data_IF_659863761990
#
_entry.id   IF_659863761990
#
_cell.length_a   1.000
_cell.length_b   1.000
_cell.length_c   1.000
_cell.angle_alpha   90.00
_cell.angle_beta   90.00
_cell.angle_gamma   90.00
#
_symmetry.space_group_name_H-M   'P 1'
#
loop_
_entity.id
_entity.type
_entity.pdbx_description
1 polymer ?
#
# COMPACT_ATOMS: atom_id res chain seq x y z
N UNK A 1 -16.75 -16.43 26.80
CA UNK A 1 -16.77 -15.26 25.39
C UNK A 1 -17.47 -14.22 25.76
N UNK A 2 -19.17 -14.40 26.63
CA UNK A 2 -19.79 -13.52 26.30
C UNK A 2 -19.35 -12.47 26.84
N UNK A 3 -18.48 -12.25 28.20
CA UNK A 3 -18.41 -10.96 28.91
C UNK A 3 -17.13 -10.22 27.83
N UNK A 4 -16.25 -10.51 26.55
CA UNK A 4 -15.49 -10.16 25.71
C UNK A 4 -16.29 -9.53 24.84
N UNK A 5 -17.41 -10.29 24.28
CA UNK A 5 -18.42 -9.79 23.19
C UNK A 5 -19.32 -8.50 23.83
N UNK A 6 -20.03 -8.82 24.62
CA UNK A 6 -20.46 -7.55 25.74
C UNK A 6 -19.92 -6.51 25.54
N UNK A 7 -18.26 -6.62 26.23
CA UNK A 7 -17.45 -5.61 26.49
C UNK A 7 -16.88 -4.34 25.01
N UNK A 8 -16.90 -5.66 23.83
CA UNK A 8 -16.96 -5.00 22.41
C UNK A 8 -17.86 -4.34 22.13
N UNK A 9 -19.60 -4.53 22.37
CA UNK A 9 -20.10 -3.76 22.12
C UNK A 9 -20.51 -2.47 22.68
N UNK A 10 -19.91 -2.61 24.31
CA UNK A 10 -20.18 -1.65 24.98
C UNK A 10 -19.44 -0.27 24.82
N UNK A 11 -18.36 -1.05 24.12
CA UNK A 11 -17.07 -0.16 23.60
C UNK A 11 -17.58 0.51 22.24
N UNK A 12 -18.25 -0.06 21.39
CA UNK A 12 -18.59 0.33 20.34
C UNK A 12 -19.78 1.44 20.56
N UNK A 13 -20.84 1.17 21.36
CA UNK A 13 -21.65 2.18 21.48
C UNK A 13 -21.47 3.58 21.88
N UNK A 14 -20.05 3.78 22.40
CA UNK A 14 -19.72 5.25 22.93
C UNK A 14 -19.03 5.41 21.08
N UNK A 15 -19.56 6.78 21.43
CA UNK A 15 -19.40 7.80 19.65
C UNK A 15 -17.93 7.69 19.47
N UNK A 16 -16.47 7.51 20.43
CA UNK A 16 -15.57 7.20 20.04
C UNK A 16 -15.12 6.05 19.73
N UNK A 17 -15.58 5.26 20.43
CA UNK A 17 -15.16 3.81 20.10
C UNK A 17 -15.43 3.37 18.61
N UNK A 18 -16.90 3.40 18.06
CA UNK A 18 -16.94 3.38 16.58
C UNK A 18 -16.30 4.28 15.65
N UNK A 19 -15.55 5.50 16.07
CA UNK A 19 -15.18 6.22 14.86
C UNK A 19 -13.63 5.69 14.97
N UNK A 20 -12.94 5.45 16.08
CA UNK A 20 -11.83 4.19 16.34
C UNK A 20 -11.53 2.96 14.72
N UNK A 21 -12.46 1.93 15.08
CA UNK A 21 -12.87 1.03 14.35
C UNK A 21 -12.72 1.35 13.17
N UNK A 22 -13.70 2.25 12.76
CA UNK A 22 -13.55 2.20 11.16
C UNK A 22 -12.41 3.36 11.00
N UNK A 23 -11.90 3.92 11.20
CA UNK A 23 -10.39 4.34 11.14
C UNK A 23 -9.51 3.28 11.02
N UNK A 24 -9.15 2.32 11.64
CA UNK A 24 -8.63 0.91 11.13
C UNK A 24 -8.99 0.39 10.02
N UNK A 25 -10.11 0.13 9.94
CA UNK A 25 -10.71 -0.64 8.47
C UNK A 25 -10.57 0.77 7.26
N UNK A 26 -10.62 1.78 7.52
CA UNK A 26 -9.97 2.40 6.47
C UNK A 26 -8.40 2.60 5.83
N UNK A 27 -8.23 2.37 7.41
CA UNK A 27 -6.33 2.49 7.14
C UNK A 27 -5.62 1.13 6.64
N UNK A 28 -6.52 -0.03 7.11
CA UNK A 28 -6.03 -1.16 6.25
C UNK A 28 -6.96 -1.29 4.94
N UNK A 29 -7.69 -0.69 4.65
CA UNK A 29 -8.26 -0.59 2.72
C UNK A 29 -7.14 -0.12 2.00
N UNK A 30 -6.74 1.35 2.71
CA UNK A 30 -5.68 2.12 1.93
C UNK A 30 -4.51 1.32 1.83
N UNK A 31 -4.24 0.74 2.54
CA UNK A 31 -2.55 0.00 2.79
C UNK A 31 -2.61 -1.17 1.90
N UNK A 32 -4.08 -1.94 2.06
CA UNK A 32 -3.81 -3.39 1.30
C UNK A 32 -4.19 -2.58 -0.07
N UNK A 33 -5.07 -1.81 -0.75
CA UNK A 33 -4.74 -1.59 -1.99
C UNK A 33 -3.79 -0.85 -2.59
N UNK A 34 -2.87 -0.10 -1.83
CA UNK A 34 -1.76 0.28 -2.73
C UNK A 34 -0.62 -0.88 -2.84
N UNK A 35 -0.77 -1.95 -2.08
CA UNK A 35 -0.22 -2.82 -2.22
C UNK A 35 -0.51 -3.75 -3.23
N UNK A 36 -1.85 -4.31 -3.59
CA UNK A 36 -2.24 -4.99 -5.11
C UNK A 36 -1.92 -3.65 -6.51
N UNK A 37 -1.92 -2.22 -5.91
CA UNK A 37 -1.72 -1.88 -7.13
C UNK A 37 0.19 -1.64 -7.41
N UNK A 38 0.78 -1.15 -6.53
CA UNK A 38 2.28 -1.90 -6.88
C UNK A 38 2.60 -3.32 -7.26
N UNK A 39 2.50 -4.15 -6.77
CA UNK A 39 2.81 -5.67 -7.19
C UNK A 39 1.77 -5.57 -9.00
N UNK A 40 0.71 -5.27 -9.16
CA UNK A 40 0.42 -5.35 -10.18
C UNK A 40 0.96 -4.30 -11.45
N UNK A 41 1.41 -3.27 -10.83
CA UNK A 41 2.15 -2.11 -11.74
C UNK A 41 3.41 -2.41 -12.13
N UNK A 42 4.30 -2.41 -10.82
CA UNK A 42 5.73 -3.13 -10.99
C UNK A 42 5.75 -4.40 -11.88
N UNK A 43 5.04 -5.27 -11.74
CA UNK A 43 5.18 -6.76 -12.18
C UNK A 43 5.44 -6.24 -13.93
N UNK A 44 4.30 -5.19 -14.56
CA UNK A 44 3.99 -5.19 -15.93
C UNK A 44 5.20 -4.72 -16.01
N UNK A 45 5.40 -3.04 -15.25
CA UNK A 45 6.89 -2.66 -15.82
C UNK A 45 7.93 -3.46 -15.87
N UNK A 46 8.68 -4.26 -15.15
CA UNK A 46 10.05 -4.96 -15.35
C UNK A 46 9.80 -6.21 -16.27
N UNK A 47 8.29 -6.70 -16.54
CA UNK A 47 8.69 -7.69 -17.78
C UNK A 47 8.78 -7.19 -19.03
N UNK A 48 8.29 -5.42 -19.63
CA UNK A 48 8.37 -4.39 -20.49
C UNK A 48 9.90 -4.32 -20.19
N UNK A 49 10.03 -3.92 -19.28
CA UNK A 49 11.77 -3.77 -19.41
C UNK A 49 12.74 -4.83 -19.84
N UNK A 50 12.58 -6.33 -19.08
CA UNK A 50 13.01 -7.09 -19.98
C UNK A 50 12.65 -7.78 -21.30
N UNK A 51 11.71 -7.35 -21.43
CA UNK A 51 11.14 -7.81 -23.15
C UNK A 51 12.22 -6.56 -24.02
N UNK A 52 12.21 -4.99 -23.40
CA UNK A 52 12.54 -4.34 -24.17
C UNK A 52 14.48 -4.49 -24.38
N UNK A 53 15.21 -4.97 -22.82
CA UNK A 53 16.46 -5.16 -22.95
C UNK A 53 16.78 -6.38 -23.88
N UNK A 54 15.87 -7.25 -24.39
CA UNK A 54 15.86 -8.19 -25.08
C UNK A 54 15.82 -7.74 -26.79
N UNK A 55 15.20 -6.78 -26.57
CA UNK A 55 14.70 -6.28 -28.39
C UNK A 55 16.17 -5.27 -28.22
N UNK A 56 16.57 -4.80 -27.85
CA UNK A 56 17.68 -3.76 -27.35
C UNK A 56 19.32 -3.56 -26.52
N UNK A 57 19.92 -4.90 -26.71
CA UNK A 57 21.04 -4.63 -25.66
C UNK A 57 21.88 -3.57 -25.39
N UNK A 58 21.76 -2.32 -26.25
CA UNK A 58 22.74 -1.25 -26.04
C UNK A 58 22.26 -0.60 -25.64
N UNK A 59 20.86 -0.87 -24.88
CA UNK A 59 19.81 0.37 -24.44
C UNK A 59 19.63 -0.22 -22.80
N UNK A 60 20.56 -1.44 -22.71
CA UNK A 60 19.97 -1.78 -21.40
C UNK A 60 20.40 -1.12 -20.20
N UNK A 61 21.43 -0.28 -20.43
CA UNK A 61 21.84 0.88 -18.72
C UNK A 61 20.42 1.68 -19.05
N UNK A 62 20.19 2.35 -19.74
CA UNK A 62 19.06 3.04 -19.93
C UNK A 62 17.53 2.84 -19.56
N UNK A 63 17.39 1.20 -20.33
CA UNK A 63 16.16 0.72 -19.27
C UNK A 63 16.25 0.40 -18.15
N UNK A 64 17.70 -0.26 -17.72
CA UNK A 64 17.78 -0.90 -16.35
C UNK A 64 17.76 0.95 -15.14
N UNK A 65 18.18 1.83 -15.19
CA UNK A 65 18.14 3.24 -15.05
C UNK A 65 16.38 3.53 -14.60
N UNK A 66 15.45 3.34 -15.91
CA UNK A 66 14.84 3.52 -15.65
C UNK A 66 13.53 2.83 -15.19
N UNK A 67 13.55 1.49 -14.97
CA UNK A 67 13.11 0.89 -13.90
C UNK A 67 13.61 0.48 -12.31
N UNK A 68 14.91 0.92 -12.00
CA UNK A 68 15.19 1.41 -10.49
C UNK A 68 14.79 2.58 -10.40
N UNK A 69 14.39 3.54 -10.91
CA UNK A 69 13.24 5.20 -10.69
C UNK A 69 12.47 5.18 -10.42
N UNK A 70 11.52 3.75 -11.24
CA UNK A 70 10.26 3.88 -10.88
C UNK A 70 9.94 3.03 -9.36
N UNK A 71 10.83 1.65 -9.01
CA UNK A 71 11.25 1.14 -8.28
C UNK A 71 11.30 1.90 -6.81
N UNK A 72 11.84 3.14 -7.10
CA UNK A 72 12.88 4.05 -6.34
C UNK A 72 10.82 4.86 -5.90
N UNK A 73 10.82 5.19 -7.00
CA UNK A 73 9.15 5.94 -6.81
C UNK A 73 7.79 5.42 -6.04
N UNK A 74 8.02 3.75 -6.66
CA UNK A 74 6.92 2.91 -5.86
C UNK A 74 7.32 2.81 -4.08
N UNK A 75 8.71 3.06 -3.96
CA UNK A 75 9.19 2.61 -2.98
C UNK A 75 8.72 3.87 -1.51
N UNK A 76 8.35 5.41 -2.40
CA UNK A 76 8.10 6.79 -1.89
C UNK A 76 6.83 7.01 -1.60
N UNK A 77 5.94 6.15 -2.63
CA UNK A 77 4.31 5.94 -2.66
C UNK A 77 4.06 5.38 -1.27
N UNK A 78 4.30 3.68 -1.70
CA UNK A 78 4.59 2.72 -0.14
C UNK A 78 4.20 3.84 0.89
N UNK A 79 6.07 4.28 1.57
CA UNK A 79 6.04 4.93 2.27
C UNK A 79 5.29 6.39 2.92
N UNK A 80 4.59 6.49 2.03
CA UNK A 80 3.41 7.46 2.05
C UNK A 80 2.08 7.02 2.20
N UNK A 81 1.98 6.02 1.62
CA UNK A 81 0.60 5.44 2.15
C UNK A 81 0.92 4.94 3.23
N UNK A 82 1.86 4.17 3.93
CA UNK A 82 2.09 3.75 5.54
C UNK A 82 1.73 4.90 6.11
N UNK A 83 2.23 5.96 6.06
CA UNK A 83 2.52 7.27 6.80
C UNK A 83 1.17 7.94 6.61
N UNK A 84 0.44 7.53 5.60
CA UNK A 84 -1.24 8.22 5.63
C UNK A 84 -1.96 7.37 6.47
N UNK A 85 -1.67 6.15 6.77
CA UNK A 85 -2.42 5.03 7.28
C UNK A 85 -2.38 5.35 8.72
N UNK A 86 -1.20 5.57 9.02
CA UNK A 86 -1.04 5.51 10.54
C UNK A 86 -1.39 7.26 11.58
N UNK A 87 -0.90 8.01 10.05
CA UNK A 87 -1.83 9.46 10.44
C UNK A 87 -3.51 9.08 10.39
N UNK A 88 -3.88 8.62 9.90
CA UNK A 88 -5.60 8.17 10.03
C UNK A 88 -5.86 7.58 10.92
N UNK A 89 -4.60 6.33 11.46
CA UNK A 89 -5.13 5.77 12.98
C UNK A 89 -5.16 6.36 14.11
N UNK A 90 -4.26 7.39 14.23
CA UNK A 90 -3.63 8.47 15.25
C UNK A 90 -4.35 9.62 15.12
N UNK A 91 -4.83 10.16 14.20
CA UNK A 91 -5.85 11.55 14.52
C UNK A 91 -7.22 11.26 15.08
#
# INVERSE_FOLDING_TARGET
LDRILLSVIQNVDQAEGSALVIRYILGFLIVLTSLITTFTTMGRNITKGIESIGRNPLAKVQIQTMIVLNVVLIAIINIGAVVMALAATRL
#
